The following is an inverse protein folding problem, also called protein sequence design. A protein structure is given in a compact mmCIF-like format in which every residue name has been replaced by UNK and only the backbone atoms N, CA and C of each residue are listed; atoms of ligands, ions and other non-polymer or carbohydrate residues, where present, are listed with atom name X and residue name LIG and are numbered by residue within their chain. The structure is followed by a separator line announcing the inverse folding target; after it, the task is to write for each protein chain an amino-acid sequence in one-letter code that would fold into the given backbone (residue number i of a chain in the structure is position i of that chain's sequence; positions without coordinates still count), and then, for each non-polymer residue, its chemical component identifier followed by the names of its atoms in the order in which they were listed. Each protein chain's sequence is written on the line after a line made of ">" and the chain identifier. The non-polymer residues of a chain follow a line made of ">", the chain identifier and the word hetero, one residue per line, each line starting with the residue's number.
data_IF_567221908584
#
_entry.id   IF_567221908584
#
_cell.length_a   1.000
_cell.length_b   1.000
_cell.length_c   1.000
_cell.angle_alpha   90.00
_cell.angle_beta   90.00
_cell.angle_gamma   90.00
#
_symmetry.space_group_name_H-M   'P 1'
#
loop_
_entity.id
_entity.type
_entity.pdbx_description
1 polymer ?
#
# COMPACT_ATOMS: atom_id res chain seq x y z
N UNK A 1 12.95 -25.11 6.04
CA UNK A 1 12.99 -23.66 5.90
C UNK A 1 11.05 -23.93 4.89
N UNK A 2 11.24 -24.59 4.22
CA UNK A 2 9.56 -25.14 3.34
C UNK A 2 8.40 -25.23 4.34
N UNK A 3 8.62 -25.92 5.60
CA UNK A 3 7.43 -26.40 6.45
C UNK A 3 7.18 -24.96 7.15
N UNK A 4 8.11 -23.89 7.85
CA UNK A 4 7.58 -23.14 8.78
C UNK A 4 6.96 -21.72 7.59
N UNK A 5 6.92 -21.86 6.15
CA UNK A 5 6.39 -21.11 5.63
C UNK A 5 5.12 -21.12 5.08
N UNK A 6 4.80 -22.87 4.93
CA UNK A 6 3.22 -23.33 4.72
C UNK A 6 2.47 -23.44 6.17
N UNK A 7 3.14 -23.05 7.40
CA UNK A 7 2.85 -23.44 8.67
C UNK A 7 1.89 -21.67 8.72
N UNK A 8 2.74 -21.00 8.56
CA UNK A 8 1.95 -19.51 8.28
C UNK A 8 0.75 -19.42 8.32
N UNK A 9 0.49 -19.84 6.82
CA UNK A 9 -0.69 -20.12 5.73
C UNK A 9 -1.89 -20.88 6.34
N UNK A 10 -1.52 -21.79 6.68
CA UNK A 10 -2.16 -22.93 7.23
C UNK A 10 -3.15 -22.08 8.73
N UNK A 11 -1.92 -21.59 9.79
CA UNK A 11 -2.72 -20.51 11.08
C UNK A 11 -3.72 -19.37 10.11
N UNK A 12 -3.22 -19.11 9.48
CA UNK A 12 -3.83 -18.18 8.85
C UNK A 12 -5.49 -18.55 8.02
N UNK A 13 -5.24 -19.69 7.47
CA UNK A 13 -6.21 -20.05 7.22
C UNK A 13 -7.52 -20.89 8.15
N UNK A 14 -6.85 -20.94 9.39
CA UNK A 14 -7.49 -21.66 10.57
C UNK A 14 -8.13 -20.34 11.44
N UNK A 15 -7.72 -19.23 10.87
CA UNK A 15 -8.15 -18.32 12.16
C UNK A 15 -9.08 -17.50 11.12
N UNK A 16 -9.42 -17.71 9.69
CA UNK A 16 -10.66 -17.09 8.58
C UNK A 16 -11.06 -17.85 9.21
N UNK A 17 -11.60 -18.95 9.59
CA UNK A 17 -12.49 -20.28 9.49
C UNK A 17 -13.03 -19.79 10.95
N UNK A 18 -12.35 -19.96 12.20
CA UNK A 18 -12.79 -19.24 13.43
C UNK A 18 -13.27 -18.18 13.24
N UNK A 19 -12.77 -17.27 12.70
CA UNK A 19 -13.62 -16.08 12.65
C UNK A 19 -15.12 -16.23 11.42
N UNK A 20 -15.04 -16.84 10.83
CA UNK A 20 -16.32 -17.12 10.32
C UNK A 20 -17.35 -17.60 10.62
N UNK A 21 -17.20 -18.72 11.84
CA UNK A 21 -17.94 -19.24 12.79
C UNK A 21 -18.33 -18.06 13.69
N UNK A 22 -17.35 -17.61 14.58
CA UNK A 22 -17.66 -16.59 15.89
C UNK A 22 -18.75 -15.51 15.14
N UNK A 23 -18.32 -14.79 13.93
CA UNK A 23 -19.30 -13.67 13.20
C UNK A 23 -20.99 -14.61 13.17
N UNK A 24 -20.98 -16.12 12.52
CA UNK A 24 -22.14 -16.41 12.13
C UNK A 24 -23.08 -16.27 13.18
N UNK A 25 -22.18 -17.19 14.57
CA UNK A 25 -22.74 -17.73 15.52
C UNK A 25 -23.40 -16.13 16.20
N UNK A 26 -22.39 -14.90 16.37
CA UNK A 26 -23.00 -13.82 17.02
C UNK A 26 -24.24 -13.37 16.23
N UNK A 27 -24.06 -13.41 14.75
CA UNK A 27 -25.11 -13.00 14.09
C UNK A 27 -26.61 -13.60 14.31
N UNK A 28 -26.51 -14.77 14.08
CA UNK A 28 -27.92 -15.92 13.88
C UNK A 28 -27.89 -16.34 14.89
N UNK A 29 -27.20 -16.61 16.24
CA UNK A 29 -28.01 -17.32 17.38
C UNK A 29 -27.97 -16.27 18.74
N UNK A 30 -27.28 -15.19 19.04
CA UNK A 30 -26.68 -14.22 19.57
C UNK A 30 -27.75 -13.19 19.55
N UNK A 31 -27.82 -12.40 18.08
CA UNK A 31 -28.24 -11.13 17.87
C UNK A 31 -28.74 -11.27 16.47
N UNK A 32 -30.02 -12.60 16.81
CA UNK A 32 -30.90 -12.78 15.91
C UNK A 32 -32.23 -11.61 16.06
N UNK A 33 -32.45 -11.17 14.35
CA UNK A 33 -33.66 -9.85 14.27
C UNK A 33 -33.46 -8.78 15.08
N UNK A 34 -31.87 -8.86 16.10
CA UNK A 34 -31.37 -7.01 15.71
C UNK A 34 -30.66 -6.46 14.78
N UNK A 35 -30.22 -5.20 14.90
CA UNK A 35 -29.76 -4.49 13.54
C UNK A 35 -28.83 -4.83 12.95
N UNK A 36 -27.68 -5.37 14.01
CA UNK A 36 -26.47 -6.10 13.39
C UNK A 36 -26.44 -7.45 12.64
N UNK A 37 -27.55 -8.05 13.05
CA UNK A 37 -27.21 -9.53 12.59
C UNK A 37 -27.07 -9.63 11.40
N UNK A 38 -27.76 -8.64 10.16
CA UNK A 38 -27.36 -9.07 8.87
C UNK A 38 -25.95 -8.58 8.44
N UNK A 39 -25.80 -7.47 9.39
CA UNK A 39 -24.42 -7.16 8.91
C UNK A 39 -22.76 -8.32 9.25
N UNK A 40 -23.23 -9.14 10.52
CA UNK A 40 -22.58 -10.08 11.38
C UNK A 40 -22.53 -11.44 10.02
N UNK A 41 -24.03 -11.49 9.56
CA UNK A 41 -24.11 -12.59 8.53
C UNK A 41 -23.32 -12.59 7.40
N UNK A 42 -23.40 -11.11 6.97
CA UNK A 42 -22.85 -10.82 5.43
C UNK A 42 -21.21 -10.45 5.90
N UNK A 43 -20.60 -10.41 6.96
CA UNK A 43 -19.58 -10.32 6.94
C UNK A 43 -18.76 -11.90 7.29
N UNK A 44 -19.82 -12.69 7.88
CA UNK A 44 -19.20 -14.12 7.77
C UNK A 44 -19.08 -14.89 6.41
N UNK A 45 -20.66 -14.49 5.77
CA UNK A 45 -20.50 -15.12 4.31
C UNK A 45 -19.21 -14.61 3.24
N UNK A 46 -19.07 -13.28 3.89
CA UNK A 46 -17.34 -12.77 2.75
C UNK A 46 -16.27 -13.80 3.13
N UNK A 47 -16.31 -13.64 5.16
CA UNK A 47 -14.96 -14.81 5.31
C UNK A 47 -15.57 -16.16 4.97
N UNK A 48 -16.26 -16.75 5.11
CA UNK A 48 -16.32 -18.06 4.29
C UNK A 48 -15.80 -18.21 2.91
N UNK A 49 -16.34 -17.06 2.02
CA UNK A 49 -15.41 -17.06 0.91
C UNK A 49 -14.26 -16.94 0.73
N UNK A 50 -13.74 -15.86 1.50
CA UNK A 50 -12.03 -15.66 1.78
C UNK A 50 -11.71 -17.14 2.52
N UNK A 51 -12.60 -17.83 2.90
CA UNK A 51 -11.63 -19.71 3.34
C UNK A 51 -11.41 -20.42 2.51
N UNK A 52 -12.51 -20.36 1.18
CA UNK A 52 -12.26 -21.00 0.02
C UNK A 52 -11.12 -20.67 -0.68
N UNK A 53 -10.67 -19.64 -1.08
CA UNK A 53 -9.84 -18.82 -1.93
C UNK A 53 -8.41 -19.19 -0.88
N UNK A 54 -8.33 -18.88 0.64
CA UNK A 54 -6.85 -19.27 1.16
C UNK A 54 -7.12 -20.95 1.04
N UNK A 55 -8.11 -21.79 1.03
CA UNK A 55 -7.61 -23.40 0.80
C UNK A 55 -7.13 -23.59 -0.48
N UNK A 56 -7.77 -23.06 -1.57
CA UNK A 56 -7.21 -23.16 -3.01
C UNK A 56 -5.44 -22.54 -3.33
N UNK A 57 -5.24 -21.29 -2.40
CA UNK A 57 -4.09 -21.04 -2.10
C UNK A 57 -3.03 -21.76 -1.31
N UNK A 58 -3.21 -22.60 -0.44
CA UNK A 58 -2.75 -23.79 0.76
C UNK A 58 -2.48 -25.11 -0.24
N UNK A 59 -3.33 -25.27 -0.71
CA UNK A 59 -3.64 -26.68 -1.61
C UNK A 59 -2.64 -25.89 -3.03
N UNK A 60 -2.71 -25.30 -3.51
CA UNK A 60 -1.48 -24.39 -5.06
C UNK A 60 0.28 -24.70 -4.24
N UNK A 61 0.35 -24.05 -2.81
CA UNK A 61 1.69 -24.05 -2.19
C UNK A 61 2.04 -25.36 -1.77
N UNK A 62 1.49 -26.34 -1.18
CA UNK A 62 1.71 -27.31 -0.93
C UNK A 62 2.04 -28.26 -2.17
N UNK A 63 1.34 -28.32 -3.60
CA UNK A 63 1.57 -28.92 -4.91
C UNK A 63 3.37 -27.91 -5.18
N UNK A 64 3.22 -26.35 -5.36
CA UNK A 64 3.62 -26.14 -6.41
C UNK A 64 4.67 -25.01 -5.51
N UNK A 65 5.62 -25.24 -4.54
CA UNK A 65 6.32 -24.61 -3.53
C UNK A 65 7.27 -23.22 -3.86
N UNK A 66 7.28 -23.13 -5.16
CA UNK A 66 7.81 -22.21 -5.75
C UNK A 66 7.18 -21.47 -5.92
N UNK A 67 5.59 -21.60 -6.28
CA UNK A 67 5.09 -20.20 -6.50
C UNK A 67 4.81 -19.13 -5.21
N UNK A 68 4.83 -20.42 -4.13
CA UNK A 68 4.99 -19.53 -2.58
C UNK A 68 6.31 -18.08 -2.98
N UNK A 69 7.23 -18.75 -2.87
CA UNK A 69 8.50 -18.31 -3.09
C UNK A 69 8.65 -17.28 -4.34
N UNK A 70 8.11 -16.93 -5.32
CA UNK A 70 7.60 -16.07 -6.13
C UNK A 70 7.05 -15.03 -5.88
N UNK A 71 5.77 -15.43 -5.07
CA UNK A 71 4.75 -14.54 -4.93
C UNK A 71 5.68 -13.29 -3.56
N UNK A 72 6.58 -14.36 -2.67
CA UNK A 72 6.98 -13.64 -1.45
C UNK A 72 8.03 -12.43 -2.71
N UNK A 73 8.74 -13.06 -3.27
CA UNK A 73 9.59 -12.03 -3.75
C UNK A 73 8.89 -10.58 -4.77
N UNK A 74 7.88 -11.22 -5.35
CA UNK A 74 7.11 -9.80 -6.26
C UNK A 74 6.23 -9.10 -4.57
N UNK A 75 5.77 -9.37 -4.05
CA UNK A 75 5.51 -8.73 -2.72
C UNK A 75 6.68 -7.61 -1.85
N UNK A 76 7.85 -8.23 -2.22
CA UNK A 76 9.21 -7.39 -1.21
C UNK A 76 9.51 -6.22 -2.68
N UNK A 77 9.14 -6.99 -3.66
CA UNK A 77 9.72 -5.77 -5.13
C UNK A 77 9.09 -4.63 -5.49
N UNK A 78 7.81 -5.08 -5.08
CA UNK A 78 6.26 -4.07 -4.93
C UNK A 78 6.62 -3.09 -3.73
N UNK A 79 6.78 -3.66 -2.55
CA UNK A 79 7.51 -2.97 -1.70
C UNK A 79 8.55 -2.31 -1.76
N UNK A 80 9.40 -2.52 -2.50
CA UNK A 80 10.38 -1.67 -2.53
C UNK A 80 10.18 -0.22 -3.57
N UNK A 81 9.74 -0.62 -4.49
CA UNK A 81 9.29 -0.08 -5.54
C UNK A 81 8.04 1.14 -4.86
N UNK A 82 7.42 0.65 -4.13
CA UNK A 82 7.00 1.79 -3.27
C UNK A 82 6.80 2.90 -2.24
N UNK A 83 8.43 2.27 -1.23
CA UNK A 83 9.67 2.79 -0.98
C UNK A 83 10.18 3.83 -1.57
N UNK A 84 10.30 3.36 -2.93
CA UNK A 84 11.86 4.60 -3.94
C UNK A 84 10.38 5.55 -4.29
N UNK A 85 9.24 5.16 -4.55
CA UNK A 85 8.38 6.34 -5.06
C UNK A 85 8.15 6.91 -4.06
N UNK A 86 7.61 6.69 -2.55
CA UNK A 86 7.49 6.98 -1.62
C UNK A 86 8.70 8.40 -1.18
N UNK A 87 9.80 8.01 -1.06
CA UNK A 87 10.92 8.56 -1.00
C UNK A 87 11.32 9.58 -1.99
N UNK A 88 11.26 9.19 -3.15
CA UNK A 88 11.21 10.44 -4.28
C UNK A 88 10.06 11.32 -3.66
N UNK A 89 8.60 11.23 -3.46
CA UNK A 89 7.60 12.09 -3.71
C UNK A 89 8.28 13.13 -1.78
N UNK A 90 8.57 12.49 -1.05
CA UNK A 90 9.39 13.10 0.50
C UNK A 90 10.89 14.23 0.13
N UNK A 91 11.28 13.52 -0.78
CA UNK A 91 12.70 14.32 -1.44
C UNK A 91 12.43 15.95 -2.41
N UNK A 92 11.37 15.71 -2.85
CA UNK A 92 10.42 16.69 -3.75
C UNK A 92 9.82 17.12 -2.75
N UNK A 93 9.35 17.08 -1.52
CA UNK A 93 8.38 17.99 -0.80
C UNK A 93 9.84 19.04 -0.05
N UNK A 94 10.71 18.34 0.21
CA UNK A 94 11.89 18.63 1.04
C UNK A 94 12.49 19.49 0.40
N UNK A 95 13.13 19.53 -1.21
CA UNK A 95 13.22 20.74 -2.25
C UNK A 95 12.50 21.35 -2.15
N UNK A 96 11.18 21.35 -1.96
CA UNK A 96 10.29 22.53 -2.00
C UNK A 96 10.37 23.67 -0.82
N UNK A 97 10.21 22.98 0.31
CA UNK A 97 10.59 23.98 1.47
C UNK A 97 12.13 24.39 1.20
N UNK A 98 13.09 24.07 0.83
CA UNK A 98 14.25 24.72 0.81
C UNK A 98 14.25 25.79 0.12
N UNK A 99 13.84 25.54 -1.23
CA UNK A 99 13.65 26.15 -2.27
C UNK A 99 12.93 27.95 -1.68
N UNK A 100 11.76 27.37 -1.30
CA UNK A 100 10.98 28.34 -0.05
C UNK A 100 12.15 28.81 0.73
N UNK A 101 13.12 28.60 1.42
CA UNK A 101 13.75 29.45 2.17
C UNK A 101 14.39 29.93 1.96
N UNK A 102 15.44 29.75 0.55
CA UNK A 102 16.19 30.49 -0.30
C UNK A 102 15.41 31.51 -0.64
N UNK A 103 14.64 31.34 -1.17
CA UNK A 103 13.46 32.58 -1.93
C UNK A 103 13.14 33.78 -0.57
N UNK A 104 12.93 33.49 0.76
CA UNK A 104 12.52 33.88 1.73
C UNK A 104 13.60 34.98 1.99
N UNK A 105 14.62 33.89 2.25
CA UNK A 105 16.06 35.04 1.93
C UNK A 105 16.51 36.01 1.00
N UNK A 106 16.26 35.67 -0.32
CA UNK A 106 16.57 36.25 -1.53
C UNK A 106 15.55 37.67 -1.65
N UNK A 107 14.00 37.79 -0.90
CA UNK A 107 13.45 38.94 -0.56
C UNK A 107 14.57 39.83 0.20
N UNK A 108 14.68 39.25 1.58
CA UNK A 108 16.05 40.12 2.66
C UNK A 108 17.05 40.77 1.72
N UNK A 109 17.84 40.21 0.80
CA UNK A 109 19.08 40.08 0.33
C UNK A 109 18.99 41.43 -0.22
N UNK A 110 18.44 42.17 -1.38
CA UNK A 110 17.68 43.17 -1.92
C UNK A 110 18.91 42.68 -2.91
N UNK A 111 19.36 41.79 -3.50
CA UNK A 111 20.39 41.13 -4.38
C UNK A 111 19.62 40.81 -6.13
N UNK A 112 19.21 41.58 -6.73
CA UNK A 112 18.74 41.34 -8.08
C UNK A 112 18.74 40.11 -8.70
N UNK A 113 20.79 39.66 -8.35
CA UNK A 113 21.23 38.60 -9.19
C UNK A 113 20.61 37.55 -8.38
N UNK A 114 20.48 37.59 -7.23
CA UNK A 114 20.00 36.19 -6.58
C UNK A 114 18.60 35.93 -6.57
N UNK A 115 17.96 37.12 -7.30
CA UNK A 115 16.59 37.07 -7.36
C UNK A 115 16.62 36.21 -8.42
N UNK A 116 17.58 36.56 -9.45
CA UNK A 116 17.10 35.76 -10.52
C UNK A 116 17.67 34.51 -10.42
N UNK A 117 18.19 34.14 -9.73
CA UNK A 117 18.84 32.68 -9.67
C UNK A 117 17.70 31.91 -9.36
N UNK A 118 17.07 32.57 -8.08
CA UNK A 118 15.78 31.58 -7.43
C UNK A 118 15.00 31.38 -8.47
N UNK A 119 14.60 32.34 -9.25
CA UNK A 119 13.39 32.23 -10.39
C UNK A 119 13.74 31.45 -11.56
N UNK A 120 15.17 31.02 -11.56
CA UNK A 120 15.76 30.10 -12.67
C UNK A 120 15.45 28.50 -11.83
N UNK A 121 15.86 28.38 -10.49
CA UNK A 121 15.61 27.07 -9.52
C UNK A 121 14.07 27.00 -9.17
N UNK A 122 12.82 28.08 -9.70
CA UNK A 122 11.60 27.78 -9.62
C UNK A 122 11.33 27.05 -10.99
N UNK A 123 12.27 27.71 -12.25
CA UNK A 123 11.39 27.69 -13.45
C UNK A 123 11.80 25.78 -13.93
N UNK A 124 13.36 25.66 -13.53
CA UNK A 124 13.34 24.18 -13.64
C UNK A 124 12.58 23.26 -12.50
N UNK A 125 12.35 23.76 -11.16
CA UNK A 125 11.13 22.52 -10.71
C UNK A 125 9.97 22.51 -11.40
N UNK A 126 9.26 23.92 -11.94
CA UNK A 126 7.98 23.83 -12.55
C UNK A 126 8.59 22.87 -13.75
N UNK A 127 9.41 22.76 -14.49
CA UNK A 127 9.14 21.83 -15.93
C UNK A 127 9.65 20.57 -15.16
N UNK A 128 10.47 20.27 -14.35
CA UNK A 128 10.30 18.87 -13.87
C UNK A 128 8.97 18.64 -13.27
N UNK A 129 8.09 19.09 -12.69
CA UNK A 129 6.93 18.59 -12.41
C UNK A 129 6.36 18.19 -13.65
N UNK A 130 6.11 19.33 -14.44
CA UNK A 130 5.19 18.94 -15.94
C UNK A 130 6.14 17.11 -16.83
N UNK A 131 7.48 17.45 -16.54
CA UNK A 131 7.61 16.21 -17.21
C UNK A 131 7.85 14.78 -16.25
N UNK A 132 7.53 14.74 -14.72
CA UNK A 132 7.30 13.53 -14.39
C UNK A 132 5.88 12.68 -14.55
N UNK A 133 4.96 14.17 -13.99
CA UNK A 133 3.42 13.97 -14.75
C UNK A 133 3.39 13.54 -15.44
N UNK A 134 3.77 14.12 -16.60
CA UNK A 134 3.70 13.34 -18.03
C UNK A 134 4.24 11.90 -18.65
N UNK A 135 5.25 12.19 -18.31
CA UNK A 135 5.78 10.27 -17.79
C UNK A 135 5.23 9.67 -17.37
N UNK A 136 4.29 9.56 -15.98
CA UNK A 136 3.71 8.90 -15.31
C UNK A 136 1.89 8.41 -16.07
N UNK A 137 1.51 9.66 -16.61
CA UNK A 137 0.54 9.14 -17.27
C UNK A 137 0.38 8.54 -18.58
N UNK A 138 1.73 8.26 -19.43
CA UNK A 138 2.32 7.25 -20.40
C UNK A 138 2.56 6.29 -19.92
N UNK A 139 2.65 5.62 -19.20
CA UNK A 139 2.91 4.42 -18.17
C UNK A 139 2.02 3.44 -18.12
N UNK A 140 0.43 4.44 -17.80
CA UNK A 140 -0.25 3.64 -17.51
C UNK A 140 -1.58 3.77 -18.47
#
# INVERSE_FOLDING_TARGET
>A
MKTIKLYKEKVKLIFLILSTVIFFSLGYIVLNGEYYSSALLGVSAASLGLSLFQIKRVCTFIKRPETYTNEQIELKDERNIMLVEKSKSCAYDIETFVILGITAYAIYSDNVGFVLAVLVLWSIRIFSFFYYFSKKNNEY
#
